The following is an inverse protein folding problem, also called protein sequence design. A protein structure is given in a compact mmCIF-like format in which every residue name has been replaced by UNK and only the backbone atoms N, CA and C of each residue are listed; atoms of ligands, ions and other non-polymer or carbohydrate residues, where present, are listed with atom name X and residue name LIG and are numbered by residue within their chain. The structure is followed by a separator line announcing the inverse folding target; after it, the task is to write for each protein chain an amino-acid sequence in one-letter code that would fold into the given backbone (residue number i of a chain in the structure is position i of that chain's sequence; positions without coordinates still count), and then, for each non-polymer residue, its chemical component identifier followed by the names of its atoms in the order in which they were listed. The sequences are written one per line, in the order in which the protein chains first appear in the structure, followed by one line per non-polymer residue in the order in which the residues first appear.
data_IF_169205688912
#
_entry.id   IF_169205688912
#
_cell.length_a   1.000
_cell.length_b   1.000
_cell.length_c   1.000
_cell.angle_alpha   90.00
_cell.angle_beta   90.00
_cell.angle_gamma   90.00
#
_symmetry.space_group_name_H-M   'P 1'
#
loop_
_entity.id
_entity.type
_entity.pdbx_description
1 polymer ?
#
# COMPACT_ATOMS: atom_id res chain seq x y z
N UNK A 1 -19.97 -20.19 -18.09
CA UNK A 1 -19.48 -21.42 -17.26
C UNK A 1 -19.32 -20.51 -15.79
N UNK A 2 -20.36 -21.15 -14.52
CA UNK A 2 -20.47 -20.58 -13.38
C UNK A 2 -19.22 -21.07 -13.12
N UNK A 3 -17.54 -20.23 -13.05
CA UNK A 3 -16.90 -20.43 -12.32
C UNK A 3 -17.12 -20.02 -10.41
N UNK A 4 -17.45 -21.39 -9.67
CA UNK A 4 -17.61 -20.88 -8.48
C UNK A 4 -16.18 -20.19 -7.87
N UNK A 5 -16.50 -19.08 -7.98
CA UNK A 5 -15.23 -18.19 -6.83
C UNK A 5 -14.68 -18.68 -5.73
N UNK A 6 -13.65 -19.01 -5.61
CA UNK A 6 -12.89 -19.64 -4.30
C UNK A 6 -13.17 -18.91 -3.31
N UNK A 7 -13.28 -19.38 -2.00
CA UNK A 7 -13.51 -18.94 -0.97
C UNK A 7 -12.61 -17.72 -0.07
N UNK A 8 -11.48 -18.84 -0.79
CA UNK A 8 -9.84 -18.04 -0.73
C UNK A 8 -9.36 -17.48 -1.14
N UNK A 9 -8.30 -16.29 -1.23
CA UNK A 9 -6.92 -16.08 -1.47
C UNK A 9 -5.92 -17.00 -1.02
N UNK A 10 -5.24 -17.23 -1.96
CA UNK A 10 -3.87 -17.73 -1.84
C UNK A 10 -2.99 -16.38 -1.55
N UNK A 11 -1.89 -16.23 -0.48
CA UNK A 11 -0.98 -15.21 -0.21
C UNK A 11 0.28 -15.82 -0.32
N UNK A 12 1.22 -15.39 -1.18
CA UNK A 12 2.43 -15.85 -1.02
C UNK A 12 3.73 -15.23 -0.61
N UNK A 13 4.43 -15.42 0.51
CA UNK A 13 5.81 -14.61 1.03
C UNK A 13 6.81 -15.58 0.47
N UNK A 14 7.80 -15.34 0.01
CA UNK A 14 8.83 -16.30 -0.23
C UNK A 14 8.20 -17.58 -0.51
N UNK A 15 8.85 -19.01 0.28
CA UNK A 15 8.53 -20.14 -0.34
C UNK A 15 7.34 -20.66 0.56
N UNK A 16 6.40 -19.66 1.37
CA UNK A 16 5.16 -19.87 1.99
C UNK A 16 4.12 -19.29 1.03
N UNK A 17 2.83 -20.45 1.61
CA UNK A 17 1.22 -20.38 1.14
C UNK A 17 0.79 -20.21 2.24
N UNK A 18 -0.45 -19.26 2.64
CA UNK A 18 -1.09 -19.06 3.52
C UNK A 18 -2.71 -18.86 2.42
N UNK A 19 -4.22 -19.67 3.51
CA UNK A 19 -5.20 -19.10 2.68
C UNK A 19 -5.52 -18.01 3.20
N UNK A 20 -6.47 -17.08 3.02
CA UNK A 20 -7.08 -16.07 3.47
C UNK A 20 -8.37 -16.04 3.10
N UNK A 21 -8.94 -16.10 4.38
CA UNK A 21 -10.58 -15.80 3.69
C UNK A 21 -10.88 -14.72 2.99
N UNK A 22 -11.75 -14.78 2.07
CA UNK A 22 -11.83 -13.36 1.07
C UNK A 22 -13.10 -12.22 2.33
N UNK A 23 -13.76 -12.62 3.33
CA UNK A 23 -14.28 -11.93 3.70
C UNK A 23 -13.44 -11.28 4.84
N UNK A 24 -12.70 -11.74 5.35
CA UNK A 24 -11.40 -11.10 6.62
C UNK A 24 -10.60 -10.33 5.18
N UNK A 25 -10.59 -10.46 4.09
CA UNK A 25 -9.12 -9.86 3.51
C UNK A 25 -10.31 -8.72 2.94
N UNK A 26 -11.82 -8.65 2.92
CA UNK A 26 -12.78 -7.74 1.78
C UNK A 26 -11.94 -6.17 2.05
N UNK A 27 -11.64 -5.50 2.76
CA UNK A 27 -10.86 -4.18 2.68
C UNK A 27 -9.34 -4.30 2.94
N UNK A 28 -8.89 -3.45 2.06
CA UNK A 28 -7.23 -3.48 1.94
C UNK A 28 -6.03 -3.16 3.57
N UNK A 29 -7.13 -2.45 4.30
CA UNK A 29 -6.28 -2.58 6.01
C UNK A 29 -6.39 -3.98 6.68
N UNK A 30 -7.69 -4.57 6.26
CA UNK A 30 -7.60 -5.63 6.71
C UNK A 30 -6.68 -7.05 6.33
N UNK A 31 -6.51 -6.80 4.91
CA UNK A 31 -5.81 -7.56 4.04
C UNK A 31 -4.49 -7.16 4.81
N UNK A 32 -3.36 -6.34 5.09
CA UNK A 32 -2.90 -6.57 5.86
C UNK A 32 -2.35 -7.06 6.74
N UNK A 33 -3.52 -6.68 7.66
CA UNK A 33 -3.24 -7.27 8.96
C UNK A 33 -3.51 -8.41 8.85
N UNK A 34 -3.87 -9.15 8.10
CA UNK A 34 -4.01 -10.89 7.91
C UNK A 34 -2.44 -11.19 7.38
N UNK A 35 -2.14 -10.10 6.40
CA UNK A 35 -0.36 -10.39 6.07
C UNK A 35 0.45 -10.12 6.91
N UNK A 36 0.69 -9.40 7.74
CA UNK A 36 1.19 -9.33 9.46
C UNK A 36 1.12 -10.42 10.60
N UNK A 37 -0.50 -10.96 10.26
CA UNK A 37 -0.20 -12.02 11.01
C UNK A 37 0.03 -13.21 10.71
N UNK A 38 0.38 -13.72 9.47
CA UNK A 38 0.57 -14.83 8.97
C UNK A 38 1.58 -14.70 8.54
N UNK A 39 2.55 -13.74 7.78
CA UNK A 39 3.91 -13.60 8.21
C UNK A 39 4.76 -12.91 8.66
N UNK A 40 5.06 -12.92 10.23
CA UNK A 40 5.37 -12.20 10.95
C UNK A 40 7.08 -11.33 10.59
N UNK A 41 7.78 -11.93 9.44
CA UNK A 41 8.73 -11.00 8.66
C UNK A 41 8.73 -9.43 7.95
N UNK A 42 7.33 -9.55 7.96
CA UNK A 42 6.54 -8.52 7.32
C UNK A 42 6.09 -7.15 8.17
N UNK A 43 6.19 -7.05 9.29
CA UNK A 43 5.89 -6.51 10.16
C UNK A 43 6.72 -5.34 10.61
N UNK A 44 6.57 -3.99 10.73
CA UNK A 44 6.88 -3.04 10.58
C UNK A 44 8.06 -2.76 9.48
N UNK A 45 7.43 -3.29 8.53
CA UNK A 45 8.43 -2.82 7.13
C UNK A 45 7.66 -2.91 6.26
N UNK A 46 7.72 -2.41 5.09
CA UNK A 46 7.27 -1.76 4.25
C UNK A 46 7.27 -3.28 3.22
N UNK A 47 5.70 -3.53 2.68
CA UNK A 47 5.48 -4.47 1.54
C UNK A 47 4.93 -3.97 0.19
N UNK A 48 4.76 -4.62 -0.60
CA UNK A 48 4.26 -4.73 -1.59
C UNK A 48 3.45 -5.97 -1.88
N UNK A 49 2.26 -5.46 -2.59
CA UNK A 49 1.23 -7.16 -2.85
C UNK A 49 0.88 -6.61 -4.43
N UNK A 50 1.65 -7.59 -4.56
CA UNK A 50 1.34 -8.41 -6.18
C UNK A 50 0.31 -9.13 -6.83
N UNK A 51 0.27 -8.93 -7.96
CA UNK A 51 -0.82 -10.30 -8.87
C UNK A 51 -0.04 -10.25 -9.62
N UNK A 52 -0.79 -11.53 -10.38
CA UNK A 52 -0.48 -11.72 -12.23
C UNK A 52 -1.81 -12.42 -12.73
N UNK A 53 -2.81 -12.45 -12.13
CA UNK A 53 -4.29 -13.23 -12.53
C UNK A 53 -4.94 -12.18 -13.24
N UNK A 54 -4.83 -10.99 -13.22
CA UNK A 54 -5.28 -10.30 -14.46
C UNK A 54 -4.87 -10.36 -15.66
N UNK A 55 -5.78 -10.20 -16.72
CA UNK A 55 -5.29 -10.56 -18.35
C UNK A 55 -4.72 -8.90 -18.31
N UNK A 56 -4.32 -8.08 -17.94
CA UNK A 56 -3.68 -6.67 -17.99
C UNK A 56 -2.08 -6.92 -17.24
N UNK A 57 -2.09 -7.97 -16.51
CA UNK A 57 -0.60 -8.40 -15.73
C UNK A 57 0.23 -8.87 -17.15
N UNK A 58 -0.06 -9.38 -18.05
CA UNK A 58 0.07 -10.07 -19.28
C UNK A 58 1.28 -11.34 -18.56
N UNK A 59 0.80 -12.14 -17.65
CA UNK A 59 1.54 -13.12 -16.82
C UNK A 59 2.74 -12.70 -15.81
N UNK A 60 2.92 -11.22 -15.64
CA UNK A 60 3.82 -10.50 -15.01
C UNK A 60 3.47 -10.27 -13.50
N UNK A 61 3.94 -10.16 -12.32
CA UNK A 61 3.70 -9.62 -11.30
C UNK A 61 3.59 -8.39 -11.40
N UNK A 62 2.69 -7.60 -11.14
CA UNK A 62 2.44 -6.11 -11.02
C UNK A 62 1.58 -6.20 -9.67
N UNK A 63 1.56 -4.60 -8.95
CA UNK A 63 1.74 -3.99 -8.04
C UNK A 63 0.04 -3.58 -8.06
N UNK A 64 -0.20 -4.29 -6.37
CA UNK A 64 -1.62 -3.76 -6.84
C UNK A 64 -1.99 -2.46 -5.53
N UNK A 65 -2.11 -1.69 -5.93
CA UNK A 65 -2.53 -0.22 -5.19
C UNK A 65 -3.49 -0.44 -4.34
N UNK A 66 -3.45 0.21 -2.90
CA UNK A 66 -4.54 0.01 -2.13
C UNK A 66 -5.70 0.40 -2.32
N UNK A 67 -6.01 1.39 -3.24
CA UNK A 67 -6.92 2.13 -3.55
C UNK A 67 -8.02 1.24 -5.02
N UNK A 68 -6.65 0.48 -5.15
CA UNK A 68 -7.60 -0.66 -6.45
C UNK A 68 -8.27 -2.41 -5.75
N UNK A 69 -7.63 -2.04 -4.61
CA UNK A 69 -8.22 -3.69 -3.68
C UNK A 69 -9.86 -3.81 -4.43
N UNK A 70 -10.44 -2.76 -3.97
CA UNK A 70 -12.31 -2.95 -3.58
C UNK A 70 -12.76 -3.20 -5.21
N UNK A 71 -11.99 -3.26 -6.14
CA UNK A 71 -12.13 -3.20 -7.50
C UNK A 71 -11.83 -4.89 -8.31
N UNK A 72 -10.85 -4.68 -7.88
CA UNK A 72 -9.97 -6.34 -8.18
C UNK A 72 -9.90 -7.52 -7.45
N UNK A 73 -10.23 -7.28 -5.68
CA UNK A 73 -10.47 -8.44 -4.53
C UNK A 73 -11.20 -9.49 -4.99
N UNK A 74 -12.21 -9.36 -5.88
CA UNK A 74 -13.07 -10.24 -6.73
C UNK A 74 -12.05 -10.87 -7.61
N UNK A 75 -11.68 -10.16 -8.79
CA UNK A 75 -11.31 -10.89 -10.22
C UNK A 75 -9.65 -11.79 -9.52
N UNK A 76 -9.33 -11.72 -8.45
CA UNK A 76 -7.82 -12.42 -8.00
C UNK A 76 -8.28 -13.34 -7.23
N UNK A 77 -7.08 -14.76 -7.37
CA UNK A 77 -6.99 -15.57 -6.48
C UNK A 77 -5.83 -15.72 -5.91
N UNK A 78 -4.86 -15.31 -6.26
CA UNK A 78 -3.54 -15.61 -6.06
C UNK A 78 -2.88 -13.81 -5.66
N UNK A 79 -1.91 -13.54 -4.37
CA UNK A 79 -1.31 -12.26 -4.23
C UNK A 79 0.22 -12.90 -3.99
N UNK A 80 1.03 -12.27 -4.16
CA UNK A 80 2.42 -12.39 -3.57
C UNK A 80 2.78 -11.04 -2.62
N UNK A 81 2.88 -11.34 -1.23
CA UNK A 81 4.15 -10.52 -0.80
C UNK A 81 5.31 -10.29 -0.72
N UNK A 82 6.09 -9.15 -0.79
CA UNK A 82 7.14 -8.96 -0.98
C UNK A 82 7.67 -7.58 0.09
N UNK A 83 8.73 -7.63 0.51
CA UNK A 83 8.98 -6.77 1.65
C UNK A 83 10.23 -5.79 0.86
N UNK A 84 10.09 -4.61 0.64
CA UNK A 84 11.06 -3.56 0.20
C UNK A 84 11.62 -2.79 1.41
N UNK A 85 13.53 -3.11 1.21
CA UNK A 85 13.98 -2.76 1.82
C UNK A 85 14.22 -1.13 2.04
N UNK A 86 14.27 -0.76 2.85
CA UNK A 86 13.73 1.58 2.97
C UNK A 86 14.22 1.78 1.72
N UNK A 87 16.00 1.64 1.18
CA UNK A 87 16.29 2.01 -0.07
C UNK A 87 15.56 2.03 -0.90
N UNK A 88 14.75 1.18 -1.57
CA UNK A 88 13.62 1.13 -2.50
C UNK A 88 12.17 1.97 -1.78
N UNK A 89 12.43 2.14 -0.80
CA UNK A 89 10.81 2.90 0.47
C UNK A 89 11.11 4.52 -0.60
N UNK A 90 12.36 5.08 -0.73
CA UNK A 90 12.46 6.43 -1.45
C UNK A 90 11.81 6.02 -2.65
N UNK A 91 12.29 5.49 -3.65
CA UNK A 91 11.66 5.07 -4.65
C UNK A 91 10.15 5.55 -4.76
N UNK A 92 9.80 4.18 -4.28
CA UNK A 92 8.17 4.32 -3.73
C UNK A 92 6.95 5.58 -3.71
N UNK A 93 7.57 6.34 -2.50
CA UNK A 93 7.60 7.40 -2.47
C UNK A 93 7.65 8.21 -3.00
N UNK A 94 8.08 8.43 -4.62
CA UNK A 94 8.77 9.63 -5.44
C UNK A 94 7.70 9.45 -6.47
N UNK A 95 7.34 7.86 -6.55
CA UNK A 95 6.35 6.98 -8.06
C UNK A 95 5.27 7.51 -7.31
N UNK A 96 4.95 7.21 -6.01
CA UNK A 96 3.39 7.63 -5.61
C UNK A 96 3.44 9.13 -5.43
N UNK A 97 4.54 9.59 -4.96
CA UNK A 97 4.53 11.56 -5.35
C UNK A 97 4.01 11.92 -6.57
N UNK A 98 4.86 11.53 -7.65
CA UNK A 98 4.43 11.46 -9.29
C UNK A 98 2.79 11.17 -9.38
N UNK A 99 2.39 10.14 -9.05
CA UNK A 99 1.08 9.82 -9.23
C UNK A 99 0.07 10.79 -8.73
N UNK A 100 0.22 11.37 -7.81
CA UNK A 100 -0.34 12.03 -6.63
C UNK A 100 -0.45 13.62 -7.70
N UNK A 101 0.89 13.94 -8.17
CA UNK A 101 0.72 15.08 -8.74
C UNK A 101 0.88 15.16 -10.43
N UNK A 102 0.59 14.37 -10.91
CA UNK A 102 -0.22 13.65 -12.01
C UNK A 102 -2.07 14.08 -11.73
N UNK A 103 -2.15 13.43 -10.85
CA UNK A 103 -3.99 13.71 -10.13
C UNK A 103 -3.97 14.93 -10.52
N UNK A 104 -2.64 15.93 -9.68
CA UNK A 104 -3.55 16.95 -9.14
C UNK A 104 -3.44 17.63 -10.59
N UNK A 105 -2.48 17.26 -11.55
CA UNK A 105 -2.81 18.39 -12.65
C UNK A 105 -3.43 17.80 -13.38
N UNK A 106 -4.30 16.47 -13.66
CA UNK A 106 -5.82 16.14 -14.78
C UNK A 106 -6.46 16.81 -13.76
N UNK A 107 -6.76 17.19 -12.44
CA UNK A 107 -7.90 17.44 -11.79
C UNK A 107 -8.18 19.36 -11.89
N UNK A 108 -7.01 19.46 -12.67
CA UNK A 108 -6.44 21.62 -12.27
C UNK A 108 -6.82 21.83 -10.89
N UNK A 109 -6.31 21.55 -10.29
CA UNK A 109 -5.75 21.44 -8.86
C UNK A 109 -4.21 23.01 -8.97
N UNK A 110 -4.52 23.72 -8.57
CA UNK A 110 -3.33 25.02 -8.63
C UNK A 110 -2.09 24.51 -7.77
N UNK A 111 -0.82 24.19 -8.29
CA UNK A 111 0.09 23.33 -7.08
C UNK A 111 0.98 24.62 -6.69
N UNK A 112 0.54 25.83 -6.94
CA UNK A 112 1.67 26.96 -6.77
C UNK A 112 1.46 27.59 -5.55
N UNK A 113 -0.03 27.01 -5.15
CA UNK A 113 -0.15 27.12 -3.58
C UNK A 113 1.05 27.58 -2.64
N UNK A 114 1.88 28.14 -1.90
CA UNK A 114 2.95 27.83 -1.35
C UNK A 114 1.93 27.25 0.41
N UNK A 115 2.46 26.29 0.55
CA UNK A 115 2.52 25.85 2.24
C UNK A 115 2.70 26.92 3.08
N UNK A 116 1.76 27.54 3.49
CA UNK A 116 2.12 28.70 4.80
C UNK A 116 1.87 27.01 5.72
N UNK A 117 3.40 27.22 5.89
CA UNK A 117 4.10 26.69 7.30
C UNK A 117 3.62 27.08 8.55
N UNK A 118 2.46 26.74 9.20
CA UNK A 118 1.83 26.91 10.83
C UNK A 118 2.77 26.39 11.01
N UNK A 119 3.94 27.04 11.66
CA UNK A 119 4.87 26.87 12.79
C UNK A 119 3.87 27.35 14.34
N UNK A 120 3.69 26.59 14.86
CA UNK A 120 2.67 26.37 15.73
C UNK A 120 3.59 27.03 16.61
N UNK A 121 3.09 28.48 17.10
CA UNK A 121 3.51 29.18 18.24
C UNK A 121 2.98 28.51 19.38
N UNK A 122 4.40 27.81 20.19
CA UNK A 122 4.20 26.89 21.46
C UNK A 122 5.12 27.07 21.96
N UNK A 123 5.51 27.95 22.43
CA UNK A 123 6.98 28.24 23.24
C UNK A 123 7.48 29.31 23.95
N UNK A 124 6.27 30.25 24.38
CA UNK A 124 6.13 31.18 25.40
C UNK A 124 6.59 30.46 26.72
N UNK A 125 7.77 30.99 27.06
CA UNK A 125 8.37 30.42 29.09
C UNK A 125 9.84 29.86 28.34
N UNK A 126 10.95 29.90 28.17
CA UNK A 126 11.66 30.38 29.73
C UNK A 126 12.77 30.84 28.74
N UNK A 127 12.90 32.38 29.45
CA UNK A 127 14.15 33.28 29.53
C UNK A 127 15.25 32.64 30.41
N UNK A 128 16.66 32.12 29.88
CA UNK A 128 17.80 32.08 30.91
C UNK A 128 19.22 32.55 29.69
N UNK A 129 19.80 33.29 30.30
CA UNK A 129 20.66 32.80 30.78
C UNK A 129 21.56 34.02 32.81
N UNK A 130 22.27 32.66 33.21
CA UNK A 130 23.30 33.55 34.12
C UNK A 130 24.21 34.79 34.34
N UNK A 131 24.04 35.23 35.29
CA UNK A 131 24.88 34.96 36.52
C UNK A 131 24.69 35.75 37.46
#
# INVERSE_FOLDING_TARGET
MSSTRSKFIVVTNDDRNVFALRENVSQYPALITSINSYFPSTRNKTIVIQTRDLAICAGRFVDIPPNLWSHIKDDIDNIRVQVIEARATYYWNRIVGFAREVDALVLGRDMNKPRSHAVAEDLAGKSCPEK
#
